data_IF_877986484235
#
_entry.id   IF_877986484235
#
_cell.length_a   1.000
_cell.length_b   1.000
_cell.length_c   1.000
_cell.angle_alpha   90.00
_cell.angle_beta   90.00
_cell.angle_gamma   90.00
#
_symmetry.space_group_name_H-M   'P 1'
#
loop_
_entity.id
_entity.type
_entity.pdbx_description
1 polymer ?
#
# COMPACT_ATOMS: atom_id res chain seq x y z
N UNK A 1 39.17 -19.11 -2.70
CA UNK A 1 38.12 -18.07 -3.22
C UNK A 1 37.38 -17.25 -2.27
N UNK A 2 37.39 -16.27 -2.28
CA UNK A 2 36.79 -15.46 -0.58
C UNK A 2 35.85 -14.73 -1.78
N UNK A 3 34.42 -14.65 -1.05
CA UNK A 3 33.00 -14.55 -1.40
C UNK A 3 33.11 -13.18 -0.77
N UNK A 4 33.65 -12.98 -0.62
CA UNK A 4 33.60 -11.26 0.14
C UNK A 4 33.20 -10.02 -0.52
N UNK A 5 33.14 -10.06 -1.92
CA UNK A 5 32.79 -9.10 -2.94
C UNK A 5 31.80 -9.65 -3.72
N UNK A 6 30.98 -10.72 -3.43
CA UNK A 6 29.77 -11.22 -4.22
C UNK A 6 28.38 -10.22 -3.72
N UNK A 7 27.54 -9.87 -4.69
CA UNK A 7 26.37 -8.99 -4.21
C UNK A 7 25.43 -10.17 -3.02
N UNK A 8 25.57 -9.37 -2.09
CA UNK A 8 24.37 -10.20 -0.69
C UNK A 8 23.26 -10.77 -1.61
N UNK A 9 22.78 -12.18 -1.80
CA UNK A 9 21.84 -12.77 -2.27
C UNK A 9 20.88 -12.75 -1.40
N UNK A 10 19.96 -11.24 -1.09
CA UNK A 10 19.06 -11.25 -0.43
C UNK A 10 18.01 -11.95 -0.79
N UNK A 11 17.22 -13.06 -0.26
CA UNK A 11 15.95 -13.99 -0.20
C UNK A 11 15.41 -13.00 -1.17
N UNK A 12 14.33 -13.63 -1.91
CA UNK A 12 13.50 -12.99 -2.45
C UNK A 12 12.57 -12.75 -1.75
N UNK A 13 11.34 -12.34 -1.22
CA UNK A 13 10.41 -11.76 -0.37
C UNK A 13 9.35 -12.91 -0.32
N UNK A 14 9.29 -13.96 0.77
CA UNK A 14 8.23 -14.71 0.54
C UNK A 14 7.01 -14.73 0.38
N UNK A 15 6.37 -15.46 -0.92
CA UNK A 15 5.24 -15.39 -1.50
C UNK A 15 4.18 -15.57 -0.65
N UNK A 16 3.47 -14.43 0.13
CA UNK A 16 2.26 -14.80 0.72
C UNK A 16 1.32 -15.68 0.13
N UNK A 17 0.25 -16.94 0.58
CA UNK A 17 0.03 -17.13 0.28
C UNK A 17 -1.23 -16.89 0.09
N UNK A 18 -2.57 -16.69 -0.84
CA UNK A 18 -3.66 -16.17 -1.10
C UNK A 18 -3.63 -14.73 -1.63
N UNK A 19 -2.60 -14.24 -2.12
CA UNK A 19 -2.12 -12.87 -2.96
C UNK A 19 -3.03 -11.63 -2.55
N UNK A 20 -2.36 -10.74 -3.32
CA UNK A 20 -3.88 -9.48 -3.69
C UNK A 20 -4.82 -10.07 -3.89
N UNK A 21 -6.18 -9.71 -2.96
CA UNK A 21 -7.44 -10.06 -2.96
C UNK A 21 -7.91 -8.14 -3.73
N UNK A 22 -8.65 -8.25 -5.06
CA UNK A 22 -9.11 -7.69 -5.13
C UNK A 22 -10.63 -6.93 -4.72
N UNK A 23 -10.73 -5.89 -4.30
CA UNK A 23 -11.92 -4.69 -3.33
C UNK A 23 -12.17 -4.29 -4.34
N UNK A 24 -13.87 -3.91 -4.32
CA UNK A 24 -14.53 -2.81 -4.96
C UNK A 24 -14.84 -1.76 -4.12
N UNK A 25 -14.50 -0.28 -3.93
CA UNK A 25 -15.10 0.50 -3.10
C UNK A 25 -16.24 1.33 -3.73
N UNK A 26 -16.76 1.93 -3.07
CA UNK A 26 -18.03 2.51 -3.70
C UNK A 26 -17.37 4.28 -3.33
N UNK A 27 -17.13 5.43 -3.58
CA UNK A 27 -17.18 6.47 -3.11
C UNK A 27 -17.40 7.54 -4.02
N UNK A 28 -18.44 8.51 -3.03
CA UNK A 28 -18.96 9.89 -4.24
C UNK A 28 -17.97 10.67 -4.80
N UNK A 29 -18.72 10.76 -6.15
CA UNK A 29 -17.75 11.27 -6.82
C UNK A 29 -16.49 12.52 -6.92
N UNK A 30 -17.16 13.77 -5.88
CA UNK A 30 -16.32 14.34 -5.68
C UNK A 30 -15.00 13.67 -4.20
N UNK A 31 -14.95 12.83 -3.92
CA UNK A 31 -14.11 12.35 -3.31
C UNK A 31 -12.91 11.42 -4.14
N UNK A 32 -13.62 10.38 -5.49
CA UNK A 32 -12.80 10.01 -6.36
C UNK A 32 -12.03 10.49 -7.00
N UNK A 33 -12.35 12.06 -7.36
CA UNK A 33 -11.96 13.14 -8.22
C UNK A 33 -11.10 13.94 -7.30
N UNK A 34 -10.67 13.64 -5.98
CA UNK A 34 -10.00 14.55 -4.94
C UNK A 34 -8.72 12.96 -4.91
N UNK A 35 -8.97 11.98 -5.08
CA UNK A 35 -7.80 10.93 -4.90
C UNK A 35 -7.32 10.84 -6.07
N UNK A 36 -7.87 11.59 -7.36
CA UNK A 36 -7.37 11.18 -8.79
C UNK A 36 -6.16 12.38 -8.90
N UNK A 37 -6.94 13.46 -8.39
CA UNK A 37 -5.81 14.62 -8.05
C UNK A 37 -4.07 14.31 -7.04
N UNK A 38 -4.19 13.55 -6.33
CA UNK A 38 -3.52 13.80 -5.48
C UNK A 38 -2.79 12.28 -6.07
N UNK A 39 -3.36 11.37 -6.59
CA UNK A 39 -2.52 10.75 -7.58
C UNK A 39 -1.53 11.20 -9.00
N UNK A 40 -2.18 12.33 -9.14
CA UNK A 40 -1.45 12.63 -10.69
C UNK A 40 -0.41 13.64 -10.00
N UNK A 41 -0.76 14.35 -8.79
CA UNK A 41 0.35 15.28 -7.93
C UNK A 41 1.54 14.22 -7.21
N UNK A 42 1.48 13.04 -6.84
CA UNK A 42 2.64 12.22 -5.99
C UNK A 42 2.89 11.34 -7.07
N UNK A 43 2.60 11.12 -8.47
CA UNK A 43 2.69 9.92 -9.17
C UNK A 43 2.85 8.49 -8.48
N UNK A 44 1.52 8.56 -7.97
CA UNK A 44 1.37 7.11 -6.88
C UNK A 44 -0.20 6.51 -8.00
N UNK A 45 0.02 5.37 -7.57
CA UNK A 45 -1.73 4.69 -7.85
C UNK A 45 -2.80 4.98 -6.89
N UNK A 46 -3.89 5.07 -7.32
CA UNK A 46 -5.47 5.07 -6.83
C UNK A 46 -5.55 4.40 -5.65
N UNK A 47 -5.14 2.93 -6.04
CA UNK A 47 -5.25 2.08 -4.87
C UNK A 47 -4.19 2.11 -3.85
N UNK A 48 -2.87 2.52 -4.20
CA UNK A 48 -2.27 2.97 -3.29
C UNK A 48 -2.40 4.09 -2.16
N UNK A 49 -3.17 5.18 -2.51
CA UNK A 49 -3.47 5.96 -1.88
C UNK A 49 -4.58 5.52 -0.78
N UNK A 50 -5.49 4.80 -1.60
CA UNK A 50 -6.57 4.22 -0.78
C UNK A 50 -6.44 3.15 0.41
N UNK A 51 -5.08 2.33 0.52
CA UNK A 51 -4.53 1.58 1.42
C UNK A 51 -4.04 2.46 2.06
N UNK A 52 -3.30 3.29 1.86
CA UNK A 52 -2.56 4.26 3.11
C UNK A 52 -3.61 4.96 4.03
N UNK A 53 -4.62 5.37 3.08
CA UNK A 53 -5.84 6.22 4.16
C UNK A 53 -6.43 4.89 4.85
N UNK A 54 -6.88 4.10 4.54
CA UNK A 54 -7.42 2.82 5.10
C UNK A 54 -6.64 2.37 6.46
N UNK A 55 -5.32 2.02 5.97
CA UNK A 55 -4.38 1.88 7.42
C UNK A 55 -3.92 2.60 8.18
N UNK A 56 -3.78 4.24 7.46
CA UNK A 56 -4.18 5.29 8.91
C UNK A 56 -5.01 5.35 9.68
N UNK A 57 -6.53 4.47 9.04
CA UNK A 57 -7.90 5.13 9.93
C UNK A 57 -7.56 3.73 10.54
N UNK A 58 -7.15 2.88 10.44
CA UNK A 58 -7.30 1.46 10.92
C UNK A 58 -6.21 1.86 11.93
N UNK A 59 -5.49 2.11 12.47
CA UNK A 59 -4.28 2.30 13.31
C UNK A 59 -5.14 3.53 14.68
N UNK A 60 -5.58 4.34 14.05
CA UNK A 60 -6.07 5.51 15.04
C UNK A 60 -7.34 4.84 15.45
N UNK A 61 -8.22 4.35 15.08
CA UNK A 61 -9.88 3.15 15.80
C UNK A 61 -9.19 1.89 16.93
N UNK A 62 -7.74 1.44 16.76
CA UNK A 62 -7.52 0.89 17.38
C UNK A 62 -6.84 1.12 18.93
N UNK A 63 -6.17 2.19 18.58
CA UNK A 63 -5.61 3.14 19.83
C UNK A 63 -6.89 3.93 20.55
N UNK A 64 -7.94 4.30 20.32
CA UNK A 64 -8.85 4.92 20.57
C UNK A 64 -9.77 3.59 21.66
N UNK A 65 -9.56 2.08 21.38
CA UNK A 65 -10.46 0.80 22.19
C UNK A 65 -9.26 0.56 23.33
N UNK A 66 -8.19 1.28 23.08
CA UNK A 66 -7.39 0.84 24.59
C UNK A 66 -7.71 2.40 25.91
#
# INVERSE_FOLDING_TARGET
MSTSNSPQNRPRAKKITGGRVRCIVYLPKDEVESIDQIADSTDTSRSSIIAQAYYAGKQTSEKNKE
#
